data_IF_954691586722
#
_entry.id   IF_954691586722
#
_cell.length_a   1.000
_cell.length_b   1.000
_cell.length_c   1.000
_cell.angle_alpha   90.00
_cell.angle_beta   90.00
_cell.angle_gamma   90.00
#
_symmetry.space_group_name_H-M   'P 1'
#
loop_
_entity.id
_entity.type
_entity.pdbx_description
1 polymer ?
#
# COMPACT_ATOMS: atom_id res chain seq x y z
N UNK A 1 -14.14 12.29 -9.85
CA UNK A 1 -14.57 11.78 -11.25
C UNK A 1 -13.92 12.93 -12.61
N UNK A 2 -14.79 14.06 -12.37
CA UNK A 2 -14.22 15.16 -13.44
C UNK A 2 -13.05 15.61 -13.50
N UNK A 3 -12.16 15.85 -12.51
CA UNK A 3 -10.74 15.94 -12.27
C UNK A 3 -10.10 15.31 -12.84
N UNK A 4 -10.50 13.72 -13.22
CA UNK A 4 -9.95 12.41 -13.74
C UNK A 4 -9.98 12.68 -15.32
N UNK A 5 -11.07 12.31 -15.34
CA UNK A 5 -11.62 12.56 -17.21
C UNK A 5 -10.93 13.63 -18.11
N UNK A 6 -10.99 14.64 -17.27
CA UNK A 6 -10.20 16.65 -17.47
C UNK A 6 -8.61 16.21 -17.78
N UNK A 7 -8.17 15.37 -16.68
CA UNK A 7 -7.41 15.38 -16.89
C UNK A 7 -6.52 14.35 -17.82
N UNK A 8 -7.53 12.96 -17.71
CA UNK A 8 -7.34 12.37 -19.06
C UNK A 8 -7.88 12.42 -20.29
N UNK A 9 -8.17 13.70 -20.83
CA UNK A 9 -8.52 13.96 -22.22
C UNK A 9 -9.99 13.05 -22.47
N UNK A 10 -10.45 12.52 -21.95
CA UNK A 10 -12.10 11.66 -22.06
C UNK A 10 -13.43 12.01 -21.36
N UNK A 11 -14.28 11.56 -21.98
CA UNK A 11 -15.68 12.06 -22.16
C UNK A 11 -15.83 10.91 -20.52
N UNK A 12 -17.06 11.69 -19.65
CA UNK A 12 -17.47 10.79 -18.29
C UNK A 12 -18.09 9.66 -18.78
N UNK A 13 -19.01 9.90 -20.01
CA UNK A 13 -19.66 8.60 -20.62
C UNK A 13 -18.64 7.26 -21.08
N UNK A 14 -17.64 8.02 -21.72
CA UNK A 14 -16.63 6.49 -22.23
C UNK A 14 -15.94 6.07 -20.88
N UNK A 15 -15.70 7.07 -19.88
CA UNK A 15 -15.10 6.16 -18.64
C UNK A 15 -15.83 5.41 -18.07
N UNK A 16 -17.41 5.28 -17.75
CA UNK A 16 -18.31 5.24 -17.09
C UNK A 16 -19.12 3.36 -18.13
N UNK A 17 -19.21 3.81 -19.12
CA UNK A 17 -18.97 2.15 -19.81
C UNK A 17 -18.26 1.58 -20.27
N UNK A 18 -16.54 1.80 -19.64
CA UNK A 18 -15.63 1.13 -19.86
C UNK A 18 -15.08 0.43 -18.25
N UNK A 19 -15.57 1.26 -17.36
CA UNK A 19 -15.19 0.87 -15.69
C UNK A 19 -16.35 0.92 -14.84
N UNK A 20 -17.66 0.62 -15.25
CA UNK A 20 -18.97 0.94 -14.51
C UNK A 20 -19.00 1.40 -13.60
N UNK A 21 -18.00 2.12 -13.05
CA UNK A 21 -17.73 2.37 -11.32
C UNK A 21 -16.35 3.70 -10.86
N UNK A 22 -16.63 4.26 -10.09
CA UNK A 22 -15.14 4.58 -9.26
C UNK A 22 -14.50 3.57 -8.81
N UNK A 23 -15.29 2.91 -7.91
CA UNK A 23 -14.86 1.55 -7.14
C UNK A 23 -14.25 0.83 -7.89
N UNK A 24 -14.90 0.19 -9.08
CA UNK A 24 -14.32 -0.55 -9.96
C UNK A 24 -13.33 -0.50 -10.62
N UNK A 25 -13.09 0.81 -11.47
CA UNK A 25 -11.56 1.62 -11.80
C UNK A 25 -10.72 1.66 -10.99
N UNK A 26 -10.97 1.96 -9.59
CA UNK A 26 -10.05 2.45 -8.81
C UNK A 26 -9.50 0.57 -8.57
N UNK A 27 -9.86 -0.92 -8.44
CA UNK A 27 -9.66 -1.87 -7.94
C UNK A 27 -9.03 -2.62 -9.25
N UNK A 28 -9.45 -1.73 -10.78
CA UNK A 28 -8.75 -1.92 -11.62
C UNK A 28 -7.10 -1.54 -11.71
N UNK A 29 -7.19 -0.37 -11.33
CA UNK A 29 -5.35 0.30 -11.34
C UNK A 29 -5.13 -0.40 -10.27
N UNK A 30 -5.05 -0.45 -9.15
CA UNK A 30 -4.66 -1.43 -8.05
C UNK A 30 -4.00 -2.83 -8.96
N UNK A 31 -5.05 -3.30 -9.33
CA UNK A 31 -4.13 -4.84 -10.30
C UNK A 31 -3.39 -4.33 -11.01
N UNK A 32 -4.07 -3.41 -11.70
CA UNK A 32 -2.56 -3.00 -12.86
C UNK A 32 -1.28 -2.35 -12.38
N UNK A 33 -1.24 -2.08 -11.37
CA UNK A 33 0.07 -1.38 -10.08
C UNK A 33 0.48 -2.73 -9.95
N UNK A 34 -0.02 -3.41 -9.21
CA UNK A 34 0.35 -5.12 -8.89
C UNK A 34 1.09 -5.71 -9.88
N UNK A 35 0.11 -5.60 -10.98
CA UNK A 35 0.97 -6.70 -12.55
C UNK A 35 2.25 -6.21 -12.76
N UNK A 36 2.25 -4.32 -12.98
CA UNK A 36 3.20 -3.55 -13.37
C UNK A 36 4.55 -3.41 -12.58
N UNK A 37 4.61 -3.64 -11.19
CA UNK A 37 5.31 -3.92 -10.03
C UNK A 37 5.94 -5.40 -10.29
N UNK A 38 5.52 -6.34 -10.19
CA UNK A 38 5.24 -7.31 -10.42
C UNK A 38 6.59 -7.99 -11.98
N UNK A 39 5.70 -7.06 -13.20
CA UNK A 39 6.65 -7.62 -14.48
C UNK A 39 7.86 -6.54 -14.54
N UNK A 40 7.90 -5.15 -13.41
CA UNK A 40 9.50 -4.41 -13.71
C UNK A 40 10.06 -5.32 -12.45
N UNK A 41 10.01 -5.72 -11.68
CA UNK A 41 10.53 -6.64 -10.95
C UNK A 41 11.28 -7.71 -11.51
N UNK A 42 10.41 -8.54 -12.65
CA UNK A 42 10.20 -9.31 -13.30
C UNK A 42 11.61 -9.17 -14.34
N UNK A 43 11.39 -7.90 -14.78
CA UNK A 43 12.45 -7.29 -15.62
C UNK A 43 13.73 -7.07 -15.25
N UNK A 44 13.85 -6.27 -13.40
CA UNK A 44 15.31 -6.43 -12.61
C UNK A 44 15.57 -7.63 -12.48
N UNK A 45 15.31 -8.53 -12.26
CA UNK A 45 15.58 -9.76 -12.73
C UNK A 45 16.38 -10.42 -13.64
N UNK A 46 15.49 -10.45 -14.82
CA UNK A 46 16.01 -10.72 -15.93
C UNK A 46 17.39 -9.90 -16.62
N UNK A 47 17.64 -8.52 -16.44
CA UNK A 47 18.34 -7.62 -16.57
C UNK A 47 19.71 -7.32 -15.66
N UNK A 48 19.48 -8.54 -14.33
CA UNK A 48 20.75 -9.06 -13.65
C UNK A 48 21.76 -10.10 -14.58
N UNK A 49 23.04 -9.55 -14.12
CA UNK A 49 23.93 -9.98 -14.29
C UNK A 49 24.03 -11.54 -13.85
N UNK A 50 24.29 -11.52 -12.77
CA UNK A 50 24.35 -12.91 -12.34
C UNK A 50 22.70 -13.24 -11.26
N UNK A 51 22.66 -14.57 -11.10
CA UNK A 51 21.68 -15.50 -10.70
C UNK A 51 21.99 -14.89 -9.05
N UNK A 52 23.08 -14.85 -8.93
CA UNK A 52 22.86 -14.03 -6.74
C UNK A 52 22.48 -12.55 -7.13
N UNK A 53 22.72 -12.00 -7.60
CA UNK A 53 21.90 -10.30 -7.77
C UNK A 53 20.30 -10.73 -8.35
N UNK A 54 20.30 -11.53 -9.05
CA UNK A 54 18.18 -11.34 -9.29
C UNK A 54 18.34 -12.16 -7.71
N UNK A 55 18.46 -12.73 -7.05
CA UNK A 55 17.77 -13.66 -5.62
C UNK A 55 18.00 -12.67 -4.90
N UNK A 56 19.53 -11.58 -4.64
CA UNK A 56 19.62 -10.59 -3.58
C UNK A 56 18.26 -9.68 -3.92
N UNK A 57 17.74 -9.40 -5.74
CA UNK A 57 16.88 -8.85 -5.46
C UNK A 57 15.10 -9.00 -5.00
N UNK A 58 14.88 -10.17 -5.56
CA UNK A 58 13.94 -10.95 -4.94
C UNK A 58 13.57 -10.73 -3.18
N UNK A 59 15.07 -11.10 -2.13
CA UNK A 59 14.95 -11.13 -1.57
C UNK A 59 14.80 -9.73 -0.67
N UNK A 60 15.26 -8.82 -0.99
CA UNK A 60 15.44 -7.59 -0.44
C UNK A 60 13.66 -7.34 -0.75
N UNK A 61 13.44 -7.36 -1.90
CA UNK A 61 11.75 -7.24 -2.22
C UNK A 61 10.74 -7.79 -0.94
N UNK A 62 11.20 -8.91 -0.41
CA UNK A 62 10.39 -9.67 -0.02
C UNK A 62 10.19 -9.67 1.94
N UNK A 63 11.83 -9.42 1.92
CA UNK A 63 12.44 -9.42 3.38
C UNK A 63 11.74 -7.97 3.83
N UNK A 64 11.80 -6.57 2.87
CA UNK A 64 11.26 -5.78 3.13
C UNK A 64 9.83 -5.46 3.95
N UNK A 65 9.00 -6.27 3.41
CA UNK A 65 7.48 -6.39 3.55
C UNK A 65 7.05 -7.45 4.94
N UNK A 66 8.01 -8.29 4.83
CA UNK A 66 7.94 -8.85 5.82
C UNK A 66 8.83 -8.55 7.69
N UNK A 67 9.57 -7.84 7.25
CA UNK A 67 10.08 -7.24 7.84
C UNK A 67 9.16 -5.59 8.83
N UNK A 68 8.76 -5.35 7.92
CA UNK A 68 7.37 -3.78 8.22
C UNK A 68 6.28 -4.92 9.22
N UNK A 69 5.74 -5.89 8.51
CA UNK A 69 4.42 -6.04 9.25
C UNK A 69 5.40 -6.90 10.55
N UNK A 70 6.05 -7.73 11.07
CA UNK A 70 6.87 -7.91 12.15
C UNK A 70 6.84 -6.72 12.96
N UNK A 71 7.59 -5.26 12.40
CA UNK A 71 7.82 -4.22 13.15
C UNK A 71 6.64 -3.70 13.44
N UNK A 72 5.59 -4.15 12.67
CA UNK A 72 4.14 -3.00 13.52
C UNK A 72 3.86 -3.79 14.19
N UNK A 73 4.05 -5.60 14.07
CA UNK A 73 3.11 -6.21 15.76
C UNK A 73 4.11 -6.30 16.57
N UNK A 74 5.38 -6.01 16.48
CA UNK A 74 6.34 -6.11 18.00
C UNK A 74 6.13 -4.41 18.59
N UNK A 75 6.23 -3.38 17.74
CA UNK A 75 5.77 -2.20 18.29
C UNK A 75 3.86 -1.90 18.95
N UNK A 76 3.21 -2.51 18.73
CA UNK A 76 1.86 -2.53 19.03
C UNK A 76 1.78 -3.56 20.36
N UNK A 77 2.76 -5.00 20.44
CA UNK A 77 2.94 -5.32 21.34
C UNK A 77 3.39 -4.66 22.45
N UNK A 78 4.48 -3.71 22.35
CA UNK A 78 5.16 -3.02 23.20
C UNK A 78 3.89 -1.69 23.71
N UNK A 79 3.04 -1.47 22.73
CA UNK A 79 2.63 -0.39 23.21
C UNK A 79 1.37 -0.58 24.03
N UNK A 80 0.53 -2.11 23.76
CA UNK A 80 -0.29 -2.48 24.45
C UNK A 80 0.21 -3.21 25.98
N UNK A 81 1.57 -3.65 25.77
CA UNK A 81 2.09 -3.65 27.21
C UNK A 81 2.11 -2.79 28.43
N UNK A 82 2.51 -1.75 27.26
CA UNK A 82 2.74 -0.50 28.69
C UNK A 82 1.28 0.61 28.59
N UNK A 83 0.38 -0.15 27.78
CA UNK A 83 -1.04 0.62 28.14
C UNK A 83 -0.69 2.03 27.50
N UNK A 84 -0.49 2.11 26.22
CA UNK A 84 -0.53 3.03 25.42
C UNK A 84 -1.63 2.68 24.19
N UNK A 85 -2.19 1.71 24.02
CA UNK A 85 -2.79 0.77 23.10
C UNK A 85 -3.68 0.14 23.70
N UNK A 86 -4.85 -0.03 22.93
CA UNK A 86 -5.65 -1.10 23.37
C UNK A 86 -5.44 -2.37 22.92
N UNK A 87 -5.71 -3.04 24.23
CA UNK A 87 -5.31 -4.83 24.15
C UNK A 87 -6.83 -5.60 23.98
N UNK A 88 -7.49 -5.08 23.06
CA UNK A 88 -9.03 -5.33 22.87
C UNK A 88 -9.22 -5.76 21.53
N UNK A 89 -7.99 -5.85 21.22
CA UNK A 89 -7.60 -6.64 19.69
C UNK A 89 -6.12 -7.45 19.63
N UNK A 90 -6.32 -8.51 18.89
CA UNK A 90 -4.81 -9.00 19.09
C UNK A 90 -3.73 -7.99 18.11
N UNK A 91 -3.06 -8.11 18.64
CA UNK A 91 -1.54 -7.26 17.91
C UNK A 91 -0.95 -7.55 16.24
N UNK A 92 -1.44 -9.10 16.22
CA UNK A 92 -1.00 -9.52 14.59
C UNK A 92 -2.23 -8.91 13.74
N UNK A 93 -3.31 -8.70 14.10
CA UNK A 93 -4.62 -8.31 13.22
C UNK A 93 -4.37 -6.51 13.20
N UNK A 94 -3.81 -5.91 13.88
CA UNK A 94 -3.67 -4.74 14.23
C UNK A 94 -2.95 -4.70 13.19
N UNK A 95 -1.30 -5.17 13.25
CA UNK A 95 -0.45 -5.40 12.56
C UNK A 95 -0.71 -5.31 11.00
N UNK A 96 -1.58 -6.34 10.76
CA UNK A 96 -1.90 -6.84 8.91
C UNK A 96 -2.81 -5.35 8.75
N UNK A 97 -3.57 -4.68 9.82
CA UNK A 97 -4.19 -3.54 8.85
C UNK A 97 -3.33 -2.55 9.34
N UNK A 98 -2.23 -2.21 10.07
CA UNK A 98 -1.42 -1.11 9.37
C UNK A 98 -0.67 -1.31 8.64
N UNK A 99 -0.13 -2.24 8.38
CA UNK A 99 0.58 -2.51 7.10
C UNK A 99 0.14 -2.53 5.78
N UNK A 100 -1.02 -2.86 5.95
CA UNK A 100 -1.87 -2.66 4.42
C UNK A 100 -2.05 -1.10 4.35
N UNK A 101 -2.68 -0.14 5.42
CA UNK A 101 -2.23 1.23 5.26
C UNK A 101 -1.06 1.49 4.90
N UNK A 102 -0.03 1.33 5.27
CA UNK A 102 1.40 1.60 5.36
C UNK A 102 1.71 1.08 3.58
N UNK A 103 0.70 -0.14 2.91
CA UNK A 103 1.68 -0.59 1.63
C UNK A 103 0.88 0.73 1.17
N UNK A 104 -0.47 1.25 1.13
CA UNK A 104 -1.40 1.89 0.27
C UNK A 104 -0.92 3.26 0.65
N UNK A 105 -0.08 3.68 1.66
CA UNK A 105 0.51 5.01 1.48
C UNK A 105 2.01 5.34 0.85
N UNK A 106 2.20 4.22 0.71
CA UNK A 106 3.28 4.08 -0.05
C UNK A 106 3.01 4.30 -1.83
N UNK A 107 2.14 3.20 -2.40
CA UNK A 107 1.44 3.10 -3.47
C UNK A 107 1.05 4.97 -3.64
N UNK A 108 0.12 5.56 -2.60
CA UNK A 108 -0.55 7.03 -2.78
C UNK A 108 0.53 8.03 -3.05
N UNK A 109 1.78 8.07 -2.38
CA UNK A 109 2.72 8.79 -1.99
C UNK A 109 3.03 8.76 -3.74
N UNK A 110 3.27 7.93 -4.82
CA UNK A 110 3.60 8.46 -6.16
C UNK A 110 2.37 8.66 -6.50
N UNK A 111 1.23 8.97 -6.30
CA UNK A 111 0.36 9.77 -7.07
C UNK A 111 -0.12 11.13 -7.07
N UNK A 112 -0.53 12.12 -7.23
CA UNK A 112 -0.67 13.69 -7.03
C UNK A 112 -1.90 13.91 -6.07
N UNK A 113 -1.87 13.01 -4.89
CA UNK A 113 -1.89 13.06 -3.78
C UNK A 113 -1.39 14.18 -2.98
N UNK A 114 -2.25 15.31 -2.26
CA UNK A 114 -1.69 16.10 -1.21
C UNK A 114 -1.05 15.43 -0.16
N UNK A 115 -0.03 15.68 -0.18
CA UNK A 115 0.70 14.89 1.11
C UNK A 115 0.35 15.06 2.64
N UNK A 116 -0.65 16.32 2.96
CA UNK A 116 -1.75 16.79 3.98
C UNK A 116 -2.55 15.45 4.82
N UNK A 117 -3.02 14.69 3.33
CA UNK A 117 -3.84 13.52 3.37
C UNK A 117 -3.75 12.66 3.70
N UNK A 118 -1.88 11.94 3.34
CA UNK A 118 -1.29 10.95 3.45
C UNK A 118 -1.16 11.21 4.89
N UNK A 119 -0.59 12.02 5.74
CA UNK A 119 -0.29 12.03 7.28
C UNK A 119 -1.45 12.13 7.98
N UNK A 120 -3.04 12.44 7.43
CA UNK A 120 -4.24 12.20 7.81
C UNK A 120 -4.56 10.82 7.82
N UNK A 121 -4.39 10.10 7.05
CA UNK A 121 -4.62 8.31 7.24
C UNK A 121 -4.29 8.05 7.90
N UNK A 122 -2.40 7.73 7.64
CA UNK A 122 -1.85 7.69 9.16
C UNK A 122 -2.00 7.99 10.75
N UNK A 123 -2.38 9.17 10.81
CA UNK A 123 -2.79 9.71 11.98
C UNK A 123 -3.90 8.97 12.72
N UNK A 124 -4.92 9.01 11.80
CA UNK A 124 -6.39 8.40 11.89
C UNK A 124 -5.91 6.95 12.51
N UNK A 125 -5.36 6.42 11.21
CA UNK A 125 -4.89 5.13 11.87
C UNK A 125 -3.72 4.41 13.07
N UNK A 126 -2.72 4.95 13.62
CA UNK A 126 -2.38 5.28 14.49
C UNK A 126 -3.64 5.24 15.55
N UNK A 127 -4.08 6.36 15.63
CA UNK A 127 -5.30 6.83 16.76
C UNK A 127 -6.10 5.80 16.93
N UNK A 128 -7.04 4.86 16.02
CA UNK A 128 -7.54 3.25 16.19
C UNK A 128 -7.11 2.54 16.68
N UNK A 129 -5.36 2.87 17.04
CA UNK A 129 -4.98 1.75 18.10
C UNK A 129 -5.30 2.06 19.24
N UNK A 130 -5.39 3.58 20.00
CA UNK A 130 -5.45 3.84 21.16
C UNK A 130 -7.08 3.82 21.44
N UNK A 131 -7.84 4.28 22.23
CA UNK A 131 -9.36 4.58 23.00
C UNK A 131 -9.74 5.74 22.34
#
# INVERSE_FOLDING_TARGET
MTELVEHMGIQRRSLYDTFGDKHTLFFKVMDRIHDKVSADLLGEVKRSKTATEALQLIFKTTELFILSEQLFKDIILWGQQNGEFSSDYDASDQADHLHAVYVGLRVMTKTSIRKEKLHHIADVSIKLLSK
#
